data_IF_903379011807
#
_entry.id   IF_903379011807
#
_cell.length_a   1.000
_cell.length_b   1.000
_cell.length_c   1.000
_cell.angle_alpha   90.00
_cell.angle_beta   90.00
_cell.angle_gamma   90.00
#
_symmetry.space_group_name_H-M   'P 1'
#
loop_
_entity.id
_entity.type
_entity.pdbx_description
1 polymer ?
#
# COMPACT_ATOMS: atom_id res chain seq x y z
N UNK A 1 19.71 34.50 59.70
CA UNK A 1 20.05 35.75 59.42
C UNK A 1 19.74 36.21 58.15
N UNK A 2 19.50 37.31 57.25
CA UNK A 2 18.98 37.50 55.95
C UNK A 2 19.76 37.76 55.02
N UNK A 3 19.61 37.88 53.81
CA UNK A 3 20.00 38.28 52.44
C UNK A 3 20.48 37.79 50.97
N UNK A 4 18.97 37.32 50.68
CA UNK A 4 18.64 38.40 49.59
C UNK A 4 19.19 38.43 48.09
N UNK A 5 18.57 37.95 47.46
CA UNK A 5 19.64 38.40 45.33
C UNK A 5 19.91 36.79 44.61
N UNK A 6 18.82 36.46 43.82
CA UNK A 6 18.91 37.10 43.02
C UNK A 6 17.76 35.83 41.97
N UNK A 7 16.39 36.73 42.13
CA UNK A 7 15.74 36.20 40.60
C UNK A 7 16.63 36.53 39.65
N UNK A 8 15.21 35.59 38.67
CA UNK A 8 15.79 35.63 37.15
C UNK A 8 16.53 33.75 37.02
N UNK A 9 15.54 32.90 36.32
CA UNK A 9 14.68 33.28 35.06
C UNK A 9 14.21 31.96 35.25
N UNK A 10 12.42 31.49 35.44
CA UNK A 10 11.22 30.78 34.75
C UNK A 10 11.49 30.95 33.29
N UNK A 11 12.45 30.34 32.75
CA UNK A 11 11.70 30.29 31.06
C UNK A 11 11.30 28.83 30.59
N UNK A 12 10.54 28.34 30.84
CA UNK A 12 9.11 27.70 30.33
C UNK A 12 9.55 28.32 28.93
N UNK A 13 10.67 27.65 28.17
CA UNK A 13 11.05 27.28 26.91
C UNK A 13 9.97 25.86 26.39
N UNK A 14 8.63 26.78 26.41
CA UNK A 14 8.01 25.36 25.37
C UNK A 14 8.75 25.87 23.71
N UNK A 15 9.63 24.61 23.44
CA UNK A 15 10.57 24.22 21.86
C UNK A 15 9.32 23.82 20.97
N UNK A 16 8.68 24.80 20.67
CA UNK A 16 7.19 24.84 20.25
C UNK A 16 8.31 24.06 18.74
N UNK A 17 8.56 22.69 18.61
CA UNK A 17 8.44 21.75 17.51
C UNK A 17 7.28 21.84 17.02
N UNK A 18 7.07 22.76 15.78
CA UNK A 18 6.42 22.73 15.04
C UNK A 18 7.05 22.32 13.73
N UNK A 19 7.17 20.70 14.24
CA UNK A 19 7.06 19.64 12.71
C UNK A 19 5.75 19.81 11.86
N UNK A 20 5.70 20.64 11.01
CA UNK A 20 5.07 20.45 10.03
C UNK A 20 5.30 18.83 9.88
N UNK A 21 4.20 18.03 10.11
CA UNK A 21 4.46 16.57 9.53
C UNK A 21 4.04 16.78 7.94
N UNK A 22 4.91 17.43 7.16
CA UNK A 22 4.38 16.68 5.31
C UNK A 22 4.08 15.16 5.60
N UNK A 23 2.55 14.94 5.42
CA UNK A 23 2.08 13.50 5.27
C UNK A 23 3.13 13.15 3.80
N UNK A 24 4.06 12.39 3.97
CA UNK A 24 4.15 12.20 2.60
C UNK A 24 3.16 10.97 1.92
N UNK A 25 2.64 11.63 0.65
CA UNK A 25 1.71 10.80 0.21
C UNK A 25 2.33 9.50 0.06
N UNK A 26 2.33 8.67 0.74
CA UNK A 26 3.47 7.19 0.57
C UNK A 26 2.65 6.69 -1.00
N UNK A 27 3.59 6.70 -2.00
CA UNK A 27 3.06 6.42 -3.38
C UNK A 27 2.98 5.36 -3.25
N UNK A 28 1.63 4.25 -3.48
CA UNK A 28 1.20 3.15 -2.82
C UNK A 28 2.03 2.09 -3.68
N UNK A 29 2.45 0.99 -3.35
CA UNK A 29 3.59 0.23 -3.66
C UNK A 29 2.80 -0.35 -4.50
N UNK A 30 3.07 -0.83 -5.67
CA UNK A 30 2.76 -1.48 -6.96
C UNK A 30 2.90 -2.74 -6.97
N UNK A 31 2.03 -4.35 -6.74
CA UNK A 31 2.27 -5.37 -7.31
C UNK A 31 1.74 -5.95 -8.42
N UNK A 32 2.80 -6.51 -9.80
CA UNK A 32 2.31 -6.78 -10.82
C UNK A 32 2.17 -8.16 -10.71
N UNK A 33 0.72 -8.75 -11.14
CA UNK A 33 0.68 -10.21 -10.69
C UNK A 33 1.31 -10.99 -11.52
N UNK A 34 2.33 -10.63 -12.47
CA UNK A 34 3.15 -11.81 -13.01
C UNK A 34 4.42 -12.27 -12.17
N UNK A 35 4.69 -10.98 -11.25
CA UNK A 35 6.00 -10.95 -10.30
C UNK A 35 5.24 -12.27 -8.98
N UNK A 36 4.49 -12.87 -9.15
CA UNK A 36 3.71 -13.78 -8.49
C UNK A 36 3.53 -14.98 -9.12
N UNK A 37 3.47 -14.71 -10.07
CA UNK A 37 4.04 -16.21 -11.51
C UNK A 37 2.45 -16.46 -12.43
N UNK A 38 1.65 -15.33 -12.13
CA UNK A 38 0.34 -15.30 -12.96
C UNK A 38 1.01 -15.36 -14.73
N UNK A 39 0.24 -16.05 -15.32
CA UNK A 39 0.43 -16.43 -16.84
C UNK A 39 -0.77 -15.72 -17.12
N UNK A 40 -0.33 -14.96 -18.54
CA UNK A 40 -1.12 -14.47 -18.98
C UNK A 40 -1.88 -14.80 -20.32
N UNK A 41 -1.95 -16.43 -20.54
CA UNK A 41 -2.16 -17.24 -21.54
C UNK A 41 -3.66 -17.38 -21.87
N UNK A 42 -4.80 -17.52 -21.14
CA UNK A 42 -5.77 -17.03 -20.54
C UNK A 42 -6.16 -18.83 -20.58
N UNK A 43 -5.51 -19.30 -20.70
CA UNK A 43 -5.52 -21.06 -20.23
C UNK A 43 -5.34 -21.82 -18.71
N UNK A 44 -4.10 -21.06 -18.11
CA UNK A 44 -3.80 -21.35 -16.60
C UNK A 44 -4.77 -21.02 -16.03
N UNK A 45 -5.29 -21.74 -14.77
CA UNK A 45 -5.50 -20.57 -13.44
C UNK A 45 -5.00 -19.81 -12.81
N UNK A 46 -4.74 -18.65 -12.89
CA UNK A 46 -4.35 -17.71 -11.69
C UNK A 46 -4.56 -17.14 -10.90
N UNK A 47 -5.91 -18.07 -9.70
CA UNK A 47 -6.37 -17.80 -8.48
C UNK A 47 -5.61 -17.17 -7.82
N UNK A 48 -4.77 -18.31 -7.29
CA UNK A 48 -4.01 -18.28 -6.17
C UNK A 48 -2.73 -17.50 -6.34
N UNK A 49 -2.40 -16.63 -7.65
CA UNK A 49 -0.84 -16.18 -7.71
C UNK A 49 -1.71 -14.24 -7.97
N UNK A 50 -2.90 -14.00 -8.51
CA UNK A 50 -3.37 -13.10 -8.23
C UNK A 50 -3.96 -12.85 -6.53
N UNK A 51 -4.49 -13.83 -5.94
CA UNK A 51 -4.59 -14.31 -4.44
C UNK A 51 -3.61 -13.79 -3.56
N UNK A 52 -2.55 -14.02 -3.85
CA UNK A 52 -0.70 -13.75 -3.15
C UNK A 52 -0.74 -12.28 -3.37
N UNK A 53 -0.93 -11.78 -4.62
CA UNK A 53 -0.70 -10.13 -4.90
C UNK A 53 -1.33 -9.49 -4.22
N UNK A 54 -2.46 -9.69 -3.66
CA UNK A 54 -3.51 -8.97 -3.16
C UNK A 54 -3.14 -9.12 -1.33
N UNK A 55 -2.64 -10.23 -1.01
CA UNK A 55 -2.17 -10.64 -0.01
C UNK A 55 -1.04 -9.91 0.70
N UNK A 56 -0.15 -9.57 0.21
CA UNK A 56 1.54 -9.02 -0.07
C UNK A 56 1.08 -7.24 -0.15
N UNK A 57 0.20 -7.13 -1.18
CA UNK A 57 -0.44 -5.44 -0.84
C UNK A 57 -1.03 -4.91 0.43
N UNK A 58 -1.98 -5.94 0.63
CA UNK A 58 -2.77 -5.80 2.39
C UNK A 58 -1.65 -5.87 3.35
N UNK A 59 -1.19 -6.97 3.22
CA UNK A 59 -0.19 -6.88 4.47
C UNK A 59 1.04 -5.95 4.63
N UNK A 60 1.33 -5.34 3.80
CA UNK A 60 2.41 -4.06 3.11
C UNK A 60 1.89 -2.56 3.60
N UNK A 61 0.20 -2.30 3.78
CA UNK A 61 -0.49 -1.31 4.00
C UNK A 61 -1.39 -1.07 2.96
N UNK A 62 -1.54 -1.66 2.26
CA UNK A 62 -2.12 -1.49 1.08
C UNK A 62 -1.37 -0.82 -0.44
N UNK A 63 -2.02 -0.30 -1.27
CA UNK A 63 -1.44 -0.05 -2.38
C UNK A 63 -2.39 -0.62 -3.98
N UNK A 64 -1.27 -0.96 -4.89
CA UNK A 64 -2.43 -1.05 -6.11
C UNK A 64 -1.50 -2.67 -6.54
N UNK A 65 -2.49 -3.43 -6.79
CA UNK A 65 -2.02 -4.42 -7.48
C UNK A 65 -2.87 -4.25 -9.40
N UNK A 66 -1.27 -4.75 -10.16
CA UNK A 66 -1.31 -4.58 -11.40
C UNK A 66 -1.56 -5.95 -12.59
N UNK A 67 -2.94 -5.81 -13.23
CA UNK A 67 -2.93 -7.00 -14.17
C UNK A 67 -2.83 -6.40 -15.53
N UNK A 68 -1.40 -7.05 -16.08
CA UNK A 68 -0.77 -5.91 -17.15
C UNK A 68 -1.93 -6.73 -18.48
N UNK A 69 -1.07 -6.22 -19.38
CA UNK A 69 -1.64 -6.38 -20.88
C UNK A 69 -2.02 -8.03 -20.98
N UNK A 70 -2.82 -8.72 -21.20
CA UNK A 70 -3.30 -10.37 -21.57
C UNK A 70 -4.22 -11.00 -20.80
N UNK A 71 -4.61 -11.84 -20.90
CA UNK A 71 -5.92 -12.65 -20.32
C UNK A 71 -5.65 -13.85 -19.38
N UNK A 72 -5.56 -13.50 -18.27
CA UNK A 72 -5.82 -14.34 -16.63
C UNK A 72 -6.82 -14.79 -16.40
N UNK A 73 -6.96 -16.45 -16.38
CA UNK A 73 -8.20 -17.10 -16.02
C UNK A 73 -8.25 -16.87 -14.62
N UNK A 74 -8.89 -16.67 -13.77
CA UNK A 74 -8.70 -16.99 -12.53
C UNK A 74 -10.71 -17.23 -11.74
N UNK A 75 -10.52 -17.80 -10.59
CA UNK A 75 -12.13 -18.34 -10.32
C UNK A 75 -12.52 -16.43 -9.30
N UNK A 76 -12.80 -17.07 -8.49
CA UNK A 76 -13.33 -15.75 -7.22
C UNK A 76 -11.62 -14.88 -6.95
N UNK A 77 -11.98 -13.93 -6.93
CA UNK A 77 -11.02 -12.96 -6.14
C UNK A 77 -11.93 -11.74 -5.10
N UNK A 78 -10.62 -11.82 -3.97
CA UNK A 78 -11.27 -11.07 -2.43
C UNK A 78 -10.46 -10.63 -2.26
N UNK A 79 -10.62 -9.25 -2.71
CA UNK A 79 -10.03 -7.73 -2.38
C UNK A 79 -10.11 -7.88 -0.94
N UNK A 80 -8.52 -7.25 -0.25
CA UNK A 80 -8.66 -6.42 1.24
C UNK A 80 -9.15 -5.33 1.42
N UNK A 81 -9.25 -4.39 2.49
CA UNK A 81 -9.12 -3.22 2.58
C UNK A 81 -7.75 -2.30 2.31
N UNK A 82 -7.73 -1.36 1.56
CA UNK A 82 -6.58 -0.74 1.30
C UNK A 82 -6.23 -0.85 -0.18
N UNK A 83 -6.34 -2.14 -0.67
CA UNK A 83 -5.80 -2.69 -1.88
C UNK A 83 -6.89 -2.13 -2.94
N UNK A 84 -6.09 -1.73 -4.22
CA UNK A 84 -6.78 -1.51 -5.44
C UNK A 84 -6.54 -2.27 -6.59
N UNK A 85 -7.47 -3.29 -7.49
CA UNK A 85 -6.92 -3.91 -8.53
C UNK A 85 -7.09 -2.48 -9.74
N UNK A 86 -5.67 -2.81 -10.32
CA UNK A 86 -5.69 -1.91 -11.81
C UNK A 86 -5.68 -3.23 -12.85
N UNK A 87 -7.11 -2.90 -13.51
CA UNK A 87 -6.62 -3.23 -15.32
C UNK A 87 -5.70 -2.41 -15.81
N UNK A 88 -4.44 -2.83 -16.41
CA UNK A 88 -3.84 -2.01 -17.76
C UNK A 88 -4.93 -2.38 -19.00
N UNK A 89 -4.09 -1.43 -19.92
CA UNK A 89 -4.62 -1.40 -21.42
C UNK A 89 -4.88 -2.52 -21.92
N UNK A 90 -5.97 -3.70 -22.31
CA UNK A 90 -5.20 -4.66 -23.24
C UNK A 90 -5.32 -5.79 -22.00
N UNK A 91 -5.77 -5.76 -20.44
CA UNK A 91 -5.90 -6.57 -19.45
C UNK A 91 -7.33 -7.61 -19.27
N UNK A 92 -7.22 -8.74 -19.15
CA UNK A 92 -8.67 -9.02 -19.36
C UNK A 92 -8.18 -10.07 -17.92
N UNK A 93 -9.14 -9.93 -17.36
CA UNK A 93 -9.70 -11.08 -16.50
C UNK A 93 -10.65 -11.48 -16.46
N UNK A 94 -10.66 -13.36 -17.23
CA UNK A 94 -11.87 -14.17 -17.53
C UNK A 94 -12.23 -15.44 -16.17
N UNK A 95 -12.99 -14.83 -15.75
CA UNK A 95 -13.54 -15.96 -15.08
C UNK A 95 -13.91 -17.29 -15.30
N UNK A 96 -13.14 -18.42 -14.25
CA UNK A 96 -13.63 -19.73 -14.81
C UNK A 96 -14.71 -20.11 -14.48
N UNK A 97 -15.75 -20.99 -15.10
CA UNK A 97 -16.33 -21.65 -14.81
C UNK A 97 -16.81 -22.63 -14.00
#
# INVERSE_FOLDING_TARGET
>A
MRKLGRRAALLLACVSFSGAAVAAKVAGKTYDVTEFGATNDGASLCTTQIQSAIEACATSGGGIVVVPKGTFLSGAIFLKPGVNLRLEEGAVLRAST
#
